data_IF_807062381653
#
_entry.id   IF_807062381653
#
_cell.length_a   1.000
_cell.length_b   1.000
_cell.length_c   1.000
_cell.angle_alpha   90.00
_cell.angle_beta   90.00
_cell.angle_gamma   90.00
#
_symmetry.space_group_name_H-M   'P 1'
#
loop_
_entity.id
_entity.type
_entity.pdbx_description
1 polymer ?
#
# COMPACT_ATOMS: atom_id res chain seq x y z
N UNK A 1 -13.70 15.75 -28.81
CA UNK A 1 -12.40 16.11 -28.36
C UNK A 1 -12.31 17.84 -28.90
N UNK A 2 -13.78 18.59 -28.42
CA UNK A 2 -13.36 20.12 -28.12
C UNK A 2 -12.04 19.97 -27.15
N UNK A 3 -10.78 20.81 -27.41
CA UNK A 3 -9.77 20.78 -26.62
C UNK A 3 -9.70 22.50 -26.33
N UNK A 4 -9.92 23.08 -25.05
CA UNK A 4 -9.97 24.30 -24.93
C UNK A 4 -8.43 24.56 -23.96
N UNK A 5 -8.04 25.48 -24.33
CA UNK A 5 -6.74 25.89 -23.50
C UNK A 5 -6.51 27.44 -23.60
N UNK A 6 -6.62 27.44 -22.09
CA UNK A 6 -6.65 28.92 -21.25
C UNK A 6 -5.21 29.62 -21.98
N UNK A 7 -5.18 30.95 -21.32
CA UNK A 7 -4.12 31.42 -21.68
C UNK A 7 -3.30 31.90 -20.43
N UNK A 8 -1.95 32.62 -20.41
CA UNK A 8 -1.48 32.80 -19.04
C UNK A 8 -1.80 33.83 -18.21
N UNK A 9 -3.61 33.64 -18.34
CA UNK A 9 -4.18 34.36 -16.94
C UNK A 9 -5.05 34.00 -16.30
N UNK A 10 -5.80 34.19 -15.69
CA UNK A 10 -7.14 33.35 -14.90
C UNK A 10 -7.89 33.24 -15.77
N UNK A 11 -8.19 32.18 -16.31
CA UNK A 11 -9.62 32.05 -17.57
C UNK A 11 -10.42 31.24 -16.87
N UNK A 12 -11.95 31.05 -17.81
CA UNK A 12 -13.13 30.21 -17.33
C UNK A 12 -13.18 29.59 -18.56
N UNK A 13 -12.77 28.38 -18.32
CA UNK A 13 -13.15 27.44 -19.60
C UNK A 13 -13.99 26.76 -19.30
N UNK A 14 -15.00 26.75 -19.84
CA UNK A 14 -16.39 25.86 -19.82
C UNK A 14 -16.38 24.83 -20.68
N UNK A 15 -16.40 23.54 -20.46
CA UNK A 15 -16.68 21.94 -21.70
C UNK A 15 -18.30 22.56 -21.97
N UNK A 16 -18.34 21.89 -23.21
CA UNK A 16 -19.51 21.62 -23.93
C UNK A 16 -20.05 20.42 -23.75
N UNK A 17 -21.41 19.89 -24.22
CA UNK A 17 -21.61 18.52 -24.35
C UNK A 17 -20.71 17.45 -25.00
N UNK A 18 -20.73 16.11 -24.21
CA UNK A 18 -20.02 15.29 -24.43
C UNK A 18 -18.12 15.18 -23.78
N UNK A 19 -17.31 14.54 -23.63
CA UNK A 19 -15.95 14.66 -23.43
C UNK A 19 -15.26 15.47 -23.40
N UNK A 20 -14.77 16.40 -22.85
CA UNK A 20 -14.27 17.55 -23.03
C UNK A 20 -12.71 17.48 -22.33
N UNK A 21 -11.66 17.83 -23.26
CA UNK A 21 -10.39 18.18 -23.01
C UNK A 21 -10.60 19.92 -22.59
N UNK A 22 -9.69 20.49 -20.77
CA UNK A 22 -9.76 21.74 -20.27
C UNK A 22 -7.99 22.00 -20.01
N UNK A 23 -7.66 22.49 -20.23
CA UNK A 23 -6.37 22.90 -19.98
C UNK A 23 -6.18 24.61 -19.56
N UNK A 24 -6.26 24.72 -18.52
CA UNK A 24 -6.11 25.73 -17.32
C UNK A 24 -4.25 26.17 -17.51
N UNK A 25 -3.65 27.17 -16.82
CA UNK A 25 -2.35 27.64 -16.91
C UNK A 25 -2.01 28.80 -15.54
N UNK A 26 -2.98 29.97 -15.45
CA UNK A 26 -2.22 30.34 -13.97
C UNK A 26 -3.95 30.99 -13.23
N UNK A 27 -4.29 30.37 -12.21
CA UNK A 27 -5.63 30.27 -11.45
C UNK A 27 -6.95 30.40 -12.39
N UNK A 28 -7.30 29.74 -12.40
CA UNK A 28 -8.42 28.89 -13.73
C UNK A 28 -9.27 28.65 -13.10
N UNK A 29 -10.45 28.69 -13.30
CA UNK A 29 -12.03 27.87 -13.39
C UNK A 29 -12.29 26.90 -14.09
N UNK A 30 -12.15 25.73 -14.24
CA UNK A 30 -12.66 24.64 -15.07
C UNK A 30 -13.92 24.12 -14.90
N UNK A 31 -14.66 24.14 -15.32
CA UNK A 31 -15.83 23.57 -15.35
C UNK A 31 -15.71 22.59 -16.09
N UNK A 32 -16.08 21.18 -16.22
CA UNK A 32 -16.19 20.32 -17.48
C UNK A 32 -17.22 20.51 -18.22
N UNK A 33 -18.49 19.98 -17.30
CA UNK A 33 -20.14 20.33 -17.57
C UNK A 33 -20.88 20.40 -16.45
N UNK A 34 -21.81 21.41 -16.76
CA UNK A 34 -23.13 21.65 -15.54
C UNK A 34 -24.30 21.10 -16.15
N UNK A 35 -24.30 19.99 -17.24
CA UNK A 35 -25.57 19.45 -17.95
C UNK A 35 -25.91 17.75 -17.47
N UNK A 36 -26.40 16.59 -17.71
CA UNK A 36 -27.07 16.16 -17.41
C UNK A 36 -26.77 14.83 -17.91
N UNK A 37 -25.56 14.93 -18.86
CA UNK A 37 -24.69 13.83 -19.82
C UNK A 37 -23.88 13.47 -18.64
N UNK A 38 -23.34 12.51 -18.35
CA UNK A 38 -22.09 11.72 -17.95
C UNK A 38 -21.45 11.51 -18.89
N UNK A 39 -20.56 12.56 -18.98
CA UNK A 39 -19.52 12.89 -19.67
C UNK A 39 -18.29 12.84 -19.04
N UNK A 40 -17.17 11.98 -19.31
CA UNK A 40 -15.80 12.14 -18.84
C UNK A 40 -14.80 12.75 -19.57
N UNK A 41 -14.32 13.71 -18.12
CA UNK A 41 -13.55 15.20 -18.87
C UNK A 41 -12.56 14.66 -18.11
N UNK A 42 -11.64 15.50 -19.25
CA UNK A 42 -10.27 15.92 -18.45
C UNK A 42 -9.66 17.22 -18.42
N UNK A 43 -9.49 17.33 -16.96
CA UNK A 43 -9.69 19.09 -16.73
C UNK A 43 -8.00 19.23 -16.00
N UNK A 44 -6.80 20.27 -16.40
CA UNK A 44 -5.56 20.02 -15.94
C UNK A 44 -5.24 21.90 -15.50
N UNK A 45 -5.05 22.48 -14.27
CA UNK A 45 -5.33 23.30 -14.12
C UNK A 45 -3.99 23.82 -13.90
N UNK A 46 -2.94 23.26 -14.11
CA UNK A 46 -1.77 23.35 -14.24
C UNK A 46 -1.01 24.40 -13.51
N UNK A 47 -0.87 25.94 -13.60
CA UNK A 47 -0.34 26.40 -12.21
C UNK A 47 -1.02 27.56 -12.03
N UNK A 48 -0.99 28.38 -10.92
CA UNK A 48 -1.49 28.83 -10.23
C UNK A 48 -2.92 28.27 -9.09
N UNK A 49 -3.73 28.75 -8.33
CA UNK A 49 -4.50 28.43 -7.55
C UNK A 49 -5.92 28.49 -8.54
N UNK A 50 -6.06 26.93 -8.96
CA UNK A 50 -7.49 26.71 -10.13
C UNK A 50 -8.02 26.10 -8.90
N UNK A 51 -9.63 26.55 -9.67
CA UNK A 51 -11.08 25.36 -9.01
C UNK A 51 -11.52 24.62 -10.12
N UNK A 52 -11.76 23.37 -10.20
CA UNK A 52 -11.83 22.46 -11.43
C UNK A 52 -13.09 21.58 -10.55
N UNK A 53 -14.18 21.22 -11.62
CA UNK A 53 -15.34 20.58 -11.37
C UNK A 53 -15.62 19.64 -12.80
N UNK A 54 -15.38 17.91 -12.12
CA UNK A 54 -15.90 17.38 -13.16
C UNK A 54 -17.37 17.41 -13.71
N UNK A 55 -18.00 17.38 -12.61
CA UNK A 55 -19.25 17.30 -13.09
C UNK A 55 -19.80 15.43 -12.86
N UNK A 56 -20.36 15.03 -14.23
CA UNK A 56 -21.35 13.65 -13.66
C UNK A 56 -20.72 12.88 -15.14
N UNK A 57 -20.15 11.75 -14.97
CA UNK A 57 -19.27 11.22 -15.47
C UNK A 57 -18.04 10.65 -14.76
N UNK A 58 -17.28 9.89 -15.43
CA UNK A 58 -15.96 9.07 -14.62
C UNK A 58 -15.07 10.42 -14.92
N UNK A 59 -14.54 11.72 -14.21
CA UNK A 59 -13.26 12.71 -14.72
C UNK A 59 -12.22 11.75 -14.37
N UNK A 60 -11.10 13.01 -14.86
CA UNK A 60 -9.85 13.38 -14.67
C UNK A 60 -9.35 14.96 -14.31
N UNK A 61 -9.14 15.11 -13.10
CA UNK A 61 -9.00 16.40 -12.47
C UNK A 61 -7.39 16.17 -12.23
N UNK A 62 -6.90 17.43 -12.56
CA UNK A 62 -4.96 17.61 -12.00
C UNK A 62 -5.06 19.25 -11.89
N UNK A 63 -4.94 19.61 -10.56
CA UNK A 63 -4.60 20.79 -10.14
C UNK A 63 -3.21 21.52 -10.26
N UNK A 64 -2.18 20.96 -10.48
CA UNK A 64 -0.97 21.25 -10.58
C UNK A 64 -0.12 22.13 -9.73
N UNK A 65 0.03 23.17 -9.73
CA UNK A 65 1.07 24.48 -8.99
C UNK A 65 -0.03 25.24 -8.26
N UNK A 66 0.09 24.95 -7.04
CA UNK A 66 -0.78 26.24 -6.40
C UNK A 66 -2.16 25.81 -4.97
N UNK A 67 -3.02 26.14 -4.48
CA UNK A 67 -3.70 25.84 -4.08
C UNK A 67 -4.96 26.01 -4.58
N UNK A 68 -5.45 24.61 -4.99
CA UNK A 68 -6.76 24.18 -5.67
C UNK A 68 -7.40 23.80 -5.24
N UNK A 69 -8.50 23.82 -6.14
CA UNK A 69 -9.81 22.87 -5.37
C UNK A 69 -10.36 22.03 -6.28
N UNK A 70 -10.73 20.94 -6.00
CA UNK A 70 -10.94 19.80 -6.86
C UNK A 70 -12.39 19.61 -6.37
N UNK A 71 -13.44 19.10 -7.26
CA UNK A 71 -14.78 18.79 -7.25
C UNK A 71 -15.06 17.79 -8.28
N UNK A 72 -14.61 16.41 -8.13
CA UNK A 72 -15.23 14.96 -8.81
C UNK A 72 -16.38 15.51 -9.38
N UNK A 73 -17.39 15.26 -8.57
CA UNK A 73 -19.27 15.37 -8.86
C UNK A 73 -19.59 13.67 -8.08
N UNK A 74 -20.38 13.62 -9.50
CA UNK A 74 -20.81 12.02 -9.86
C UNK A 74 -20.15 11.26 -10.57
N UNK A 75 -19.33 9.97 -10.32
CA UNK A 75 -19.06 9.16 -11.11
C UNK A 75 -17.57 9.10 -10.10
N UNK A 76 -16.69 7.71 -11.34
CA UNK A 76 -15.93 7.15 -11.01
C UNK A 76 -14.81 7.95 -11.24
N UNK A 77 -14.11 8.97 -10.13
CA UNK A 77 -13.24 10.20 -10.17
C UNK A 77 -11.93 9.59 -10.21
N UNK A 78 -10.91 10.75 -10.80
CA UNK A 78 -9.74 10.70 -10.58
C UNK A 78 -9.01 11.94 -10.48
N UNK A 79 -8.88 12.88 -8.89
CA UNK A 79 -8.33 13.67 -8.17
C UNK A 79 -6.62 13.74 -8.17
N UNK A 80 -6.12 14.74 -8.89
CA UNK A 80 -4.66 14.70 -8.44
C UNK A 80 -4.31 16.13 -7.88
N UNK A 81 -3.60 16.62 -6.80
CA UNK A 81 -3.60 17.40 -6.09
C UNK A 81 -2.85 18.30 -7.00
N UNK A 82 -1.22 17.88 -7.20
CA UNK A 82 -0.36 18.26 -7.22
C UNK A 82 0.72 18.56 -5.94
N UNK A 83 1.04 19.85 -5.97
CA UNK A 83 1.80 20.77 -5.17
C UNK A 83 1.41 22.24 -4.68
N UNK A 84 0.91 22.35 -3.72
CA UNK A 84 0.37 23.12 -3.09
C UNK A 84 -0.94 22.86 -1.80
N UNK A 85 -1.54 23.81 -1.33
CA UNK A 85 -2.19 23.75 -0.41
C UNK A 85 -3.77 23.62 -0.82
N UNK A 86 -4.27 22.43 -1.21
CA UNK A 86 -5.09 21.76 -2.11
C UNK A 86 -6.67 20.90 -1.28
N UNK A 87 -7.64 21.48 -2.13
CA UNK A 87 -8.19 20.72 -1.43
C UNK A 87 -9.62 19.61 -2.51
N UNK A 88 -9.67 18.58 -2.44
CA UNK A 88 -10.51 17.78 -3.14
C UNK A 88 -11.54 17.03 -2.37
N UNK A 89 -12.87 17.44 -3.16
CA UNK A 89 -14.01 16.46 -3.15
C UNK A 89 -14.40 15.33 -4.12
N UNK A 90 -14.76 14.45 -3.62
CA UNK A 90 -15.18 13.14 -4.30
C UNK A 90 -16.57 13.11 -5.38
N UNK A 91 -17.16 13.23 -3.84
CA UNK A 91 -18.95 13.01 -4.48
C UNK A 91 -19.42 12.02 -4.14
N UNK A 92 -20.34 11.44 -5.49
CA UNK A 92 -20.55 10.15 -5.81
C UNK A 92 -20.27 9.37 -6.48
N UNK A 93 -19.60 7.84 -5.36
CA UNK A 93 -19.21 6.87 -7.03
C UNK A 93 -17.85 6.31 -6.00
N UNK A 94 -16.69 6.04 -6.83
CA UNK A 94 -15.73 4.90 -6.25
C UNK A 94 -14.24 6.56 -6.56
N UNK A 95 -14.12 6.81 -5.84
CA UNK A 95 -13.40 8.11 -5.95
C UNK A 95 -11.59 7.59 -5.91
N UNK A 96 -10.62 8.20 -6.57
CA UNK A 96 -8.96 8.31 -6.27
C UNK A 96 -8.57 9.23 -5.81
N UNK A 97 -8.18 9.18 -5.25
CA UNK A 97 -7.16 10.63 -4.81
C UNK A 97 -5.67 10.48 -5.01
N UNK A 98 -4.63 10.75 -5.42
CA UNK A 98 -3.35 11.18 -5.86
C UNK A 98 -2.82 12.61 -4.87
N UNK A 99 -2.29 11.82 -4.39
CA UNK A 99 -1.36 13.44 -3.79
C UNK A 99 -0.05 13.13 -2.77
N UNK A 100 0.86 14.15 -3.35
CA UNK A 100 1.94 14.06 -2.66
C UNK A 100 2.11 14.65 -1.24
N UNK A 101 2.30 14.14 0.22
CA UNK A 101 1.84 15.07 1.20
C UNK A 101 2.70 15.82 1.93
N UNK A 102 2.56 17.00 1.61
CA UNK A 102 3.96 18.22 1.79
C UNK A 102 2.88 19.59 2.52
N UNK A 103 1.48 19.61 2.23
CA UNK A 103 0.94 20.58 2.65
C UNK A 103 -0.65 20.61 3.25
N UNK A 104 -1.45 21.73 3.51
CA UNK A 104 -2.45 21.38 4.08
C UNK A 104 -3.69 21.66 3.51
N UNK A 105 -4.71 20.66 3.65
CA UNK A 105 -5.98 20.64 2.59
C UNK A 105 -6.85 20.21 3.31
N UNK A 106 -7.84 20.05 2.83
CA UNK A 106 -9.00 18.92 2.91
C UNK A 106 -9.22 17.60 1.83
N UNK A 107 -9.48 16.09 2.05
CA UNK A 107 -9.87 15.27 1.06
C UNK A 107 -10.78 14.55 1.99
N UNK A 108 -12.15 14.82 1.17
CA UNK A 108 -13.58 14.60 1.31
C UNK A 108 -13.82 13.39 0.00
N UNK A 109 -14.03 11.85 0.23
CA UNK A 109 -14.46 10.93 -0.68
C UNK A 109 -15.65 11.00 -0.76
N UNK A 110 -16.85 11.50 -0.04
CA UNK A 110 -17.70 11.44 0.01
C UNK A 110 -18.91 10.05 0.22
N UNK A 111 -19.59 10.02 -0.93
CA UNK A 111 -20.37 8.99 -0.59
C UNK A 111 -19.85 7.97 -1.86
N UNK A 112 -19.11 6.44 -1.29
CA UNK A 112 -18.87 5.31 -2.03
C UNK A 112 -18.10 4.53 -1.48
N UNK A 113 -17.25 4.35 -2.38
CA UNK A 113 -15.37 3.66 -1.80
C UNK A 113 -14.61 4.83 -2.16
N UNK A 114 -14.02 5.17 -1.45
CA UNK A 114 -12.66 6.21 -1.67
C UNK A 114 -11.40 5.72 -1.62
N UNK A 115 -10.73 5.84 -2.50
CA UNK A 115 -8.82 5.76 -2.27
C UNK A 115 -8.58 6.66 -2.06
N UNK A 116 -7.60 6.52 -0.98
CA UNK A 116 -6.63 7.60 -0.84
C UNK A 116 -5.05 7.08 -1.27
N UNK A 117 -4.86 7.59 -1.97
CA UNK A 117 -3.34 7.16 -2.59
C UNK A 117 -2.58 8.32 -2.04
N UNK A 118 -1.13 8.17 -0.54
CA UNK A 118 -0.65 9.31 -0.37
C UNK A 118 0.54 8.54 -0.22
N UNK A 119 1.73 9.30 -0.15
CA UNK A 119 3.20 9.29 0.19
C UNK A 119 3.83 10.33 1.34
N UNK A 120 4.08 10.02 2.50
CA UNK A 120 4.99 10.83 3.37
C UNK A 120 6.31 10.18 2.74
N UNK A 121 6.77 9.82 1.95
CA UNK A 121 8.30 9.41 2.09
C UNK A 121 8.90 10.93 2.27
N UNK A 122 10.46 10.63 2.56
CA UNK A 122 11.20 11.57 3.16
C UNK A 122 10.85 12.36 4.30
N UNK A 123 9.58 11.87 5.04
CA UNK A 123 9.48 13.24 6.02
C UNK A 123 9.55 12.36 7.31
N UNK A 124 10.05 12.82 8.01
CA UNK A 124 10.18 12.42 9.26
C UNK A 124 9.46 12.74 10.61
N UNK A 125 8.24 13.21 10.71
CA UNK A 125 6.83 12.77 11.29
C UNK A 125 6.14 11.96 11.13
N UNK A 126 6.02 11.53 11.85
CA UNK A 126 4.96 9.98 12.53
C UNK A 126 3.67 10.66 11.48
N UNK A 127 3.11 9.62 10.87
CA UNK A 127 1.54 9.04 10.44
C UNK A 127 0.58 8.60 11.48
N UNK A 128 -0.21 9.01 11.54
CA UNK A 128 -1.83 8.46 11.78
C UNK A 128 -2.67 8.16 11.31
N UNK A 129 -2.87 7.24 10.68
CA UNK A 129 -4.28 7.29 9.67
C UNK A 129 -4.78 5.97 10.48
N UNK A 130 -6.62 6.03 10.24
CA UNK A 130 -7.19 4.62 10.89
C UNK A 130 -8.69 4.91 10.25
N UNK A 131 -8.61 4.09 9.02
CA UNK A 131 -10.10 4.02 8.52
C UNK A 131 -11.26 3.31 9.03
N UNK A 132 -11.42 2.73 10.28
CA UNK A 132 -11.61 2.14 10.45
C UNK A 132 -13.02 2.65 10.85
N UNK A 133 -13.27 4.43 10.90
CA UNK A 133 -14.09 4.87 11.29
C UNK A 133 -14.22 6.35 9.71
N UNK A 134 -14.76 5.91 8.68
CA UNK A 134 -13.98 6.61 7.57
C UNK A 134 -14.83 8.30 7.83
N UNK A 135 -15.97 8.28 8.17
CA UNK A 135 -16.68 9.58 8.38
C UNK A 135 -16.21 10.64 9.75
N UNK A 136 -15.03 10.20 10.51
CA UNK A 136 -14.16 10.71 11.49
C UNK A 136 -13.14 11.56 10.12
N UNK A 137 -13.14 12.77 10.78
CA UNK A 137 -12.20 13.77 9.94
C UNK A 137 -10.81 13.43 10.83
N UNK A 138 -9.78 12.59 10.16
CA UNK A 138 -8.60 12.48 10.11
C UNK A 138 -7.48 13.63 9.96
N UNK A 139 -6.29 13.90 10.98
CA UNK A 139 -5.28 15.04 10.81
C UNK A 139 -3.82 14.44 10.33
N UNK A 140 -3.82 14.30 9.20
CA UNK A 140 -2.41 13.76 9.06
C UNK A 140 -1.61 14.69 8.75
N UNK A 141 0.15 14.49 8.95
CA UNK A 141 1.44 15.20 8.85
C UNK A 141 0.82 16.63 7.99
N UNK A 142 1.46 17.52 7.72
CA UNK A 142 1.25 18.97 7.25
C UNK A 142 0.21 19.48 7.29
N UNK A 143 -1.18 19.34 7.70
CA UNK A 143 -2.26 19.67 8.43
C UNK A 143 -3.09 19.29 7.28
N UNK A 144 -3.17 17.86 6.38
CA UNK A 144 -3.69 17.50 5.41
C UNK A 144 -5.20 16.70 6.93
N UNK A 145 -6.30 17.21 6.16
CA UNK A 145 -7.79 16.60 6.88
C UNK A 145 -8.23 15.46 5.59
N UNK A 146 -8.52 14.22 6.17
CA UNK A 146 -9.11 13.23 5.76
C UNK A 146 -10.37 12.37 5.94
N UNK A 147 -11.22 12.61 5.52
CA UNK A 147 -12.69 11.87 5.94
C UNK A 147 -13.08 11.23 4.46
N UNK A 148 -14.06 10.15 5.46
CA UNK A 148 -14.68 9.42 3.97
C UNK A 148 -13.76 8.57 3.20
N UNK A 149 -12.70 8.14 3.25
CA UNK A 149 -11.76 7.40 2.70
C UNK A 149 -12.20 5.61 2.85
N UNK A 150 -12.43 4.84 2.68
CA UNK A 150 -12.80 2.92 2.76
C UNK A 150 -11.19 2.86 2.24
N UNK A 151 -10.44 3.10 1.43
CA UNK A 151 -8.88 2.31 1.21
C UNK A 151 -8.24 3.29 1.22
N UNK A 152 -6.65 2.86 1.85
CA UNK A 152 -5.29 4.05 1.91
C UNK A 152 -4.79 2.65 1.15
N UNK A 153 -3.91 3.71 -0.08
CA UNK A 153 -2.94 3.59 -0.66
C UNK A 153 -1.52 4.02 0.26
N UNK A 154 -0.93 3.76 0.98
CA UNK A 154 -0.23 4.87 1.95
C UNK A 154 1.42 4.71 2.53
N UNK A 155 1.84 5.51 2.30
CA UNK A 155 3.19 5.55 2.70
C UNK A 155 3.50 6.29 3.79
N UNK A 156 4.20 6.04 4.78
CA UNK A 156 4.28 6.58 6.05
C UNK A 156 5.18 7.57 6.31
N UNK A 157 6.49 6.98 5.95
CA UNK A 157 7.71 8.30 5.80
C UNK A 157 8.89 7.70 6.82
N UNK A 158 9.90 8.36 7.03
CA UNK A 158 10.77 8.17 8.74
C UNK A 158 10.43 8.01 10.04
N UNK A 159 9.10 7.98 9.99
CA UNK A 159 8.42 8.36 11.44
C UNK A 159 7.92 6.82 12.25
N UNK A 160 7.87 6.69 13.11
CA UNK A 160 6.80 5.57 13.83
C UNK A 160 5.77 5.78 13.49
N UNK A 161 5.29 5.15 12.50
CA UNK A 161 3.87 5.19 12.04
C UNK A 161 2.68 4.23 12.67
N UNK A 162 1.90 4.93 12.18
CA UNK A 162 0.50 3.78 12.62
C UNK A 162 -0.56 3.96 11.44
N UNK A 163 -0.67 2.93 10.77
CA UNK A 163 -1.42 2.68 9.68
C UNK A 163 -2.23 2.12 9.78
N UNK A 164 -3.58 2.19 10.17
CA UNK A 164 -4.60 1.08 10.65
C UNK A 164 -5.93 0.99 9.30
N UNK A 165 -6.10 0.06 8.68
CA UNK A 165 -7.11 0.14 7.10
C UNK A 165 -8.55 -0.31 8.09
N UNK A 166 -9.06 -0.36 6.95
CA UNK A 166 -10.76 -0.50 7.63
C UNK A 166 -11.33 -2.16 6.97
N UNK A 167 -12.05 -1.87 5.70
CA UNK A 167 -12.95 -3.26 5.98
C UNK A 167 -12.97 -3.85 4.37
N UNK A 168 -11.85 -2.68 3.69
CA UNK A 168 -11.63 -2.83 2.27
C UNK A 168 -10.22 -3.47 2.18
N UNK A 169 -9.13 -3.62 0.93
CA UNK A 169 -8.19 -3.96 0.72
C UNK A 169 -7.17 -3.20 0.50
N UNK A 170 -6.24 -2.87 2.03
CA UNK A 170 -5.39 -1.60 1.88
C UNK A 170 -4.23 -1.81 1.28
N UNK A 171 -3.33 -1.00 1.00
CA UNK A 171 -1.71 -0.88 0.73
C UNK A 171 -1.04 -0.24 1.54
N UNK A 172 -0.43 -0.83 3.12
CA UNK A 172 0.69 -0.08 3.73
C UNK A 172 2.20 0.21 3.33
N UNK A 173 3.10 0.78 3.27
CA UNK A 173 4.41 0.63 3.66
C UNK A 173 4.63 1.77 4.78
N UNK A 174 4.89 1.31 5.91
CA UNK A 174 5.66 2.16 7.20
C UNK A 174 7.04 3.16 6.79
N UNK A 175 8.08 2.61 6.45
CA UNK A 175 8.85 3.23 5.65
C UNK A 175 10.11 3.05 6.91
N UNK A 176 10.84 4.05 7.27
CA UNK A 176 11.68 4.21 8.10
C UNK A 176 11.08 4.33 9.74
N UNK A 177 11.59 3.63 10.87
CA UNK A 177 10.80 3.90 11.99
C UNK A 177 10.63 2.59 12.94
N UNK A 178 9.57 2.60 13.95
CA UNK A 178 9.28 1.28 14.30
C UNK A 178 7.74 1.38 14.33
N UNK A 179 7.09 0.72 13.62
CA UNK A 179 5.54 1.25 12.70
C UNK A 179 4.77 0.07 13.18
N UNK A 180 3.05 0.47 12.93
CA UNK A 180 2.38 -0.25 13.89
C UNK A 180 1.39 -0.22 12.31
N UNK A 181 1.52 -1.48 11.95
CA UNK A 181 0.73 -1.43 10.19
C UNK A 181 -0.50 -2.45 10.82
N UNK A 182 -1.62 -2.18 10.03
CA UNK A 182 -3.16 -3.01 10.34
C UNK A 182 -4.09 -2.97 9.48
N UNK A 183 -4.12 -3.74 8.43
CA UNK A 183 -4.62 -3.96 7.67
C UNK A 183 -6.25 -4.03 7.83
N UNK A 184 -6.73 -5.13 8.59
CA UNK A 184 -8.27 -4.85 9.18
C UNK A 184 -9.01 -5.98 8.15
N UNK A 185 -9.87 -5.92 7.80
CA UNK A 185 -10.57 -6.90 6.58
C UNK A 185 -10.10 -6.53 5.04
N UNK A 186 -10.48 -7.23 4.43
CA UNK A 186 -9.66 -7.51 2.61
C UNK A 186 -8.41 -8.27 2.55
N UNK A 187 -7.69 -8.20 1.37
CA UNK A 187 -6.47 -8.75 0.82
C UNK A 187 -5.78 -7.72 0.91
N UNK A 188 -5.20 -7.34 2.26
CA UNK A 188 -4.12 -6.16 2.41
C UNK A 188 -2.50 -6.62 1.92
N UNK A 189 -1.77 -4.99 1.72
CA UNK A 189 -0.52 -5.92 1.43
C UNK A 189 -0.04 -4.67 1.98
N UNK A 190 1.23 -4.91 3.32
CA UNK A 190 1.49 -4.80 4.17
C UNK A 190 3.00 -4.88 4.16
N UNK A 191 3.74 -3.99 4.28
CA UNK A 191 5.29 -3.72 4.40
C UNK A 191 5.99 -2.93 5.10
N UNK A 192 6.53 -3.09 6.50
CA UNK A 192 7.30 -2.38 7.33
C UNK A 192 8.43 -1.51 6.83
N UNK A 193 8.69 -1.86 6.41
CA UNK A 193 10.11 -1.79 5.39
C UNK A 193 11.42 -1.34 6.69
N UNK A 194 12.12 -0.58 6.87
CA UNK A 194 13.21 -0.49 7.95
C UNK A 194 12.91 0.18 9.04
N UNK A 195 13.54 -0.52 9.92
CA UNK A 195 12.98 -0.42 11.67
C UNK A 195 12.56 -1.69 11.97
N UNK A 196 11.34 -1.49 13.68
CA UNK A 196 11.21 -2.61 13.75
C UNK A 196 9.69 -2.62 14.31
N UNK A 197 8.84 -3.68 13.23
CA UNK A 197 7.95 -3.15 12.35
C UNK A 197 6.53 -4.33 13.48
N UNK A 198 5.59 -3.84 13.50
CA UNK A 198 4.16 -5.23 13.76
C UNK A 198 3.43 -4.16 12.79
N UNK A 199 3.26 -5.65 12.08
CA UNK A 199 2.25 -5.96 10.65
C UNK A 199 0.66 -6.97 11.00
N UNK A 200 -0.28 -6.54 10.80
CA UNK A 200 -1.26 -7.68 11.44
C UNK A 200 -2.52 -7.50 10.16
N UNK A 201 -2.62 -8.48 9.31
CA UNK A 201 -3.12 -8.34 7.83
C UNK A 201 -4.68 -8.28 8.64
N UNK A 202 -5.15 -9.41 9.20
CA UNK A 202 -6.59 -9.32 9.85
C UNK A 202 -7.61 -10.72 9.66
N UNK A 203 -8.49 -10.00 8.55
CA UNK A 203 -9.27 -11.20 7.92
C UNK A 203 -9.59 -10.66 6.21
N UNK A 204 -9.18 -11.75 5.69
CA UNK A 204 -8.77 -11.79 3.88
C UNK A 204 -7.27 -12.58 3.30
N UNK A 205 -6.92 -12.69 2.76
CA UNK A 205 -5.82 -13.37 1.88
C UNK A 205 -4.58 -12.06 2.34
N UNK A 206 -3.90 -12.03 2.94
CA UNK A 206 -3.14 -10.92 3.44
C UNK A 206 -1.92 -11.24 3.15
N UNK A 207 -0.53 -10.01 2.27
CA UNK A 207 0.58 -10.10 2.01
C UNK A 207 1.41 -9.27 2.50
N UNK A 208 2.81 -9.95 3.13
CA UNK A 208 3.40 -9.14 3.99
C UNK A 208 4.67 -9.27 3.24
N UNK A 209 5.34 -7.96 2.88
CA UNK A 209 6.41 -8.25 2.06
C UNK A 209 7.48 -7.22 2.50
N UNK A 210 8.20 -7.62 3.75
CA UNK A 210 8.84 -6.81 4.75
C UNK A 210 10.47 -7.10 4.97
N UNK A 211 11.75 -6.92 5.10
CA UNK A 211 12.74 -7.37 4.80
C UNK A 211 13.98 -6.97 5.49
N UNK A 212 13.84 -5.83 5.98
CA UNK A 212 14.91 -5.61 7.26
C UNK A 212 14.02 -5.34 8.42
N UNK A 213 14.81 -5.34 9.81
CA UNK A 213 13.93 -5.40 11.04
C UNK A 213 14.14 -6.87 11.40
N UNK A 214 13.57 -6.56 12.83
CA UNK A 214 12.98 -7.65 14.14
C UNK A 214 11.55 -7.42 14.06
N UNK A 215 11.26 -7.44 12.74
CA UNK A 215 9.21 -7.60 12.87
C UNK A 215 8.77 -8.38 13.55
N UNK A 216 7.62 -8.14 13.65
CA UNK A 216 6.56 -9.04 14.43
C UNK A 216 5.40 -9.15 13.43
N UNK A 217 4.51 -10.30 12.58
CA UNK A 217 4.18 -10.27 11.40
C UNK A 217 2.96 -11.31 12.06
N UNK A 218 1.63 -10.94 11.82
CA UNK A 218 0.47 -11.48 12.41
C UNK A 218 -0.29 -11.81 10.91
N UNK A 219 -0.87 -12.70 10.51
CA UNK A 219 -1.74 -12.93 9.06
C UNK A 219 -2.78 -13.00 9.50
N UNK A 220 -3.52 -13.74 10.73
CA UNK A 220 -4.73 -13.31 10.81
C UNK A 220 -5.68 -14.16 10.09
N UNK A 221 -6.98 -14.46 9.85
CA UNK A 221 -7.74 -15.41 9.22
C UNK A 221 -7.88 -15.14 7.87
N UNK A 222 -7.62 -16.33 6.88
CA UNK A 222 -7.77 -16.61 5.18
C UNK A 222 -6.42 -17.12 5.10
N UNK A 223 -5.92 -16.76 4.15
CA UNK A 223 -4.81 -17.85 3.39
C UNK A 223 -3.43 -16.60 3.00
N UNK A 224 -2.51 -16.52 4.15
CA UNK A 224 -1.77 -15.02 4.11
C UNK A 224 -0.34 -15.50 3.71
N UNK A 225 0.20 -14.65 2.78
CA UNK A 225 1.82 -14.75 2.03
C UNK A 225 2.63 -13.93 2.90
N UNK A 226 3.84 -14.46 3.38
CA UNK A 226 4.89 -14.25 4.05
C UNK A 226 6.46 -14.28 3.10
N UNK A 227 6.12 -13.28 2.63
CA UNK A 227 7.72 -13.00 1.09
C UNK A 227 8.67 -12.82 1.99
N UNK A 228 9.93 -13.49 1.14
CA UNK A 228 11.39 -13.61 1.72
C UNK A 228 12.09 -13.42 0.03
N UNK A 229 12.64 -12.26 -0.06
CA UNK A 229 12.81 -11.53 -1.40
C UNK A 229 14.00 -11.65 -1.21
N UNK A 230 15.15 -11.47 -0.74
CA UNK A 230 16.38 -11.32 -0.41
C UNK A 230 17.03 -12.47 0.22
N UNK A 231 18.36 -12.41 0.38
CA UNK A 231 19.23 -13.32 0.72
C UNK A 231 19.57 -13.35 2.40
N UNK A 232 18.69 -13.53 2.97
CA UNK A 232 18.30 -13.69 4.36
C UNK A 232 19.43 -12.88 5.43
N UNK A 233 20.12 -12.23 4.63
CA UNK A 233 21.23 -11.36 5.40
C UNK A 233 20.42 -10.26 5.72
N UNK A 234 19.55 -9.78 6.49
CA UNK A 234 18.75 -8.74 7.19
C UNK A 234 19.57 -8.60 8.55
N UNK A 235 18.89 -6.81 9.35
CA UNK A 235 19.53 -6.83 10.33
C UNK A 235 18.39 -6.98 11.49
N UNK A 236 17.58 -7.97 11.02
CA UNK A 236 17.10 -9.03 12.16
C UNK A 236 16.34 -9.98 11.54
N UNK A 237 15.36 -10.85 12.43
CA UNK A 237 14.80 -11.70 12.26
C UNK A 237 13.07 -12.06 12.79
N UNK A 238 12.12 -11.88 11.63
CA UNK A 238 10.97 -11.65 11.46
C UNK A 238 10.12 -12.67 12.75
N UNK A 239 9.25 -12.70 13.24
CA UNK A 239 8.69 -13.29 14.19
C UNK A 239 7.31 -13.29 13.44
N UNK A 240 7.25 -14.48 13.21
CA UNK A 240 5.51 -14.90 12.23
C UNK A 240 4.41 -15.40 13.58
N UNK A 241 3.32 -14.81 13.77
CA UNK A 241 2.95 -15.74 15.22
C UNK A 241 1.85 -16.10 15.12
N UNK A 242 1.43 -16.45 13.81
CA UNK A 242 0.17 -17.38 13.80
C UNK A 242 -0.32 -18.15 12.91
N UNK A 243 1.15 -18.31 11.85
CA UNK A 243 0.89 -18.90 11.06
C UNK A 243 0.59 -20.82 10.52
N UNK A 244 -0.62 -20.59 9.58
CA UNK A 244 -1.52 -21.73 9.55
C UNK A 244 -0.82 -22.75 8.76
N UNK A 245 -0.86 -23.76 9.46
CA UNK A 245 -0.31 -24.84 8.24
C UNK A 245 -1.16 -25.72 7.64
N UNK A 246 -0.74 -25.57 6.03
CA UNK A 246 -1.65 -25.84 4.70
C UNK A 246 -2.17 -25.01 4.43
N UNK A 247 -2.06 -23.80 4.88
CA UNK A 247 -3.29 -22.49 4.54
C UNK A 247 -2.53 -21.05 4.03
N UNK A 248 -1.39 -20.52 4.89
CA UNK A 248 -0.45 -20.17 4.85
C UNK A 248 0.96 -20.47 3.94
N UNK A 249 1.13 -19.31 3.38
CA UNK A 249 2.83 -19.54 2.26
C UNK A 249 3.85 -18.71 2.76
N UNK A 250 5.08 -19.78 2.77
CA UNK A 250 5.96 -18.98 3.08
C UNK A 250 6.88 -18.70 1.53
N UNK A 251 6.65 -17.64 0.80
CA UNK A 251 7.21 -17.32 -0.28
C UNK A 251 8.24 -16.92 -0.10
N UNK A 252 9.35 -17.34 -1.56
CA UNK A 252 10.64 -17.59 -1.15
C UNK A 252 11.16 -17.02 -2.86
N UNK A 253 12.03 -15.98 -3.08
CA UNK A 253 12.58 -15.28 -4.29
C UNK A 253 13.38 -16.67 -4.76
N UNK A 254 13.47 -16.74 -6.01
CA UNK A 254 14.45 -18.07 -6.78
C UNK A 254 16.12 -17.28 -6.09
N UNK A 255 16.46 -16.22 -6.26
CA UNK A 255 17.35 -15.53 -6.34
C UNK A 255 17.85 -15.92 -4.71
N UNK A 256 17.39 -15.81 -3.86
CA UNK A 256 17.49 -16.62 -3.16
C UNK A 256 17.37 -17.92 -2.22
N UNK A 257 16.70 -18.77 -2.74
CA UNK A 257 17.02 -19.94 -3.22
C UNK A 257 17.62 -20.92 -3.72
N UNK A 258 18.89 -20.44 -4.46
CA UNK A 258 20.12 -20.78 -4.86
C UNK A 258 19.55 -22.00 -5.76
N UNK A 259 19.24 -21.46 -6.65
CA UNK A 259 19.01 -23.07 -7.79
C UNK A 259 18.06 -23.43 -7.87
N UNK A 260 16.94 -23.34 -6.62
CA UNK A 260 15.45 -24.16 -6.33
C UNK A 260 15.01 -24.06 -8.04
N UNK A 261 14.25 -25.16 -8.08
CA UNK A 261 13.03 -24.86 -9.16
C UNK A 261 11.40 -23.94 -8.65
N UNK A 262 11.55 -23.36 -9.28
CA UNK A 262 10.06 -22.39 -8.94
C UNK A 262 8.90 -23.62 -9.15
N UNK A 263 8.04 -23.33 -7.87
CA UNK A 263 6.92 -24.12 -7.77
C UNK A 263 7.21 -24.95 -6.11
N UNK A 264 6.36 -25.34 -5.64
CA UNK A 264 6.16 -25.58 -4.56
C UNK A 264 7.68 -26.71 -4.09
N UNK A 265 8.27 -26.23 -2.92
CA UNK A 265 9.37 -27.13 -2.54
C UNK A 265 9.03 -28.10 -1.98
N UNK A 266 10.52 -29.22 -2.28
CA UNK A 266 10.41 -30.17 -3.03
C UNK A 266 10.78 -30.89 -1.46
N UNK A 267 9.96 -32.24 -1.27
CA UNK A 267 10.19 -32.61 0.11
C UNK A 267 11.63 -33.24 0.46
N UNK A 268 12.57 -33.50 0.15
CA UNK A 268 13.89 -33.49 0.12
C UNK A 268 14.80 -32.47 0.22
N UNK A 269 13.62 -31.25 0.38
CA UNK A 269 14.57 -29.80 0.12
C UNK A 269 14.42 -29.01 1.68
N UNK A 270 13.51 -30.07 2.75
CA UNK A 270 13.08 -29.75 3.82
C UNK A 270 13.16 -30.79 4.69
N UNK A 271 14.10 -30.29 6.11
CA UNK A 271 13.82 -31.42 7.23
C UNK A 271 13.31 -30.43 8.76
N UNK A 272 13.41 -31.34 9.84
CA UNK A 272 13.21 -31.36 10.87
C UNK A 272 14.47 -31.40 11.82
N UNK A 273 14.80 -30.57 12.68
CA UNK A 273 15.66 -30.25 13.52
C UNK A 273 16.19 -29.53 13.89
N UNK A 274 17.62 -29.31 14.63
CA UNK A 274 18.18 -28.00 14.51
C UNK A 274 19.50 -28.26 13.49
N UNK A 275 19.41 -29.04 12.37
CA UNK A 275 20.41 -29.34 11.94
C UNK A 275 20.06 -29.69 10.07
N UNK A 276 20.24 -29.56 9.01
CA UNK A 276 20.06 -30.38 8.03
C UNK A 276 20.78 -31.35 7.44
N UNK A 277 20.05 -32.34 7.35
CA UNK A 277 20.66 -33.98 7.56
C UNK A 277 21.68 -34.41 5.80
N UNK A 278 21.29 -33.54 4.98
CA UNK A 278 21.98 -33.99 3.51
C UNK A 278 22.26 -32.55 2.69
N UNK A 279 22.16 -32.63 1.55
CA UNK A 279 22.99 -31.74 0.80
C UNK A 279 21.76 -30.83 0.54
N UNK A 280 20.91 -31.64 0.10
CA UNK A 280 19.51 -31.57 -0.53
C UNK A 280 18.52 -31.10 0.38
N UNK A 281 18.33 -30.94 1.68
CA UNK A 281 17.91 -30.51 2.76
C UNK A 281 18.20 -28.80 2.67
N UNK A 282 17.36 -27.75 2.12
CA UNK A 282 17.86 -26.29 1.75
C UNK A 282 16.91 -26.22 3.66
N UNK A 283 15.68 -25.82 3.75
CA UNK A 283 15.02 -25.29 4.77
C UNK A 283 14.94 -26.47 6.15
N UNK A 284 15.65 -25.71 7.22
CA UNK A 284 15.19 -26.70 8.68
C UNK A 284 14.72 -26.14 9.22
N UNK A 285 13.74 -26.51 10.20
CA UNK A 285 12.71 -26.35 11.04
C UNK A 285 12.92 -27.08 12.40
N UNK A 286 13.33 -26.48 13.34
CA UNK A 286 13.49 -26.71 14.52
C UNK A 286 12.20 -26.37 15.04
N UNK A 287 11.19 -27.70 15.31
CA UNK A 287 10.16 -27.29 15.96
C UNK A 287 9.55 -27.02 17.34
N UNK A 288 11.00 -27.85 17.85
CA UNK A 288 11.39 -27.17 19.61
C UNK A 288 11.54 -25.97 19.82
N UNK A 289 11.60 -24.86 18.92
CA UNK A 289 12.03 -23.30 19.17
C UNK A 289 11.28 -22.93 18.35
N UNK A 290 10.95 -23.58 17.65
CA UNK A 290 10.21 -22.57 16.78
C UNK A 290 10.77 -21.71 15.67
N UNK A 291 12.06 -22.27 15.11
CA UNK A 291 13.08 -21.69 14.25
C UNK A 291 12.95 -22.16 12.96
N UNK A 292 12.85 -21.37 11.94
CA UNK A 292 13.43 -21.86 10.21
C UNK A 292 14.53 -21.06 9.76
N UNK A 293 15.38 -22.30 9.67
CA UNK A 293 16.48 -21.71 8.70
C UNK A 293 16.61 -21.90 7.46
N UNK A 294 17.84 -21.59 6.48
CA UNK A 294 18.42 -21.92 4.61
C UNK A 294 19.52 -22.20 5.52
N UNK A 295 19.91 -23.30 4.68
CA UNK A 295 21.32 -24.13 4.49
C UNK A 295 21.80 -23.56 3.15
N UNK A 296 22.78 -22.60 3.52
CA UNK A 296 23.05 -21.93 2.48
C UNK A 296 23.65 -23.12 1.30
N UNK A 297 24.85 -23.15 2.22
CA UNK A 297 26.47 -24.13 1.72
C UNK A 297 25.59 -25.80 1.13
N UNK A 298 24.81 -26.50 2.19
CA UNK A 298 23.98 -27.50 1.53
C UNK A 298 24.80 -28.65 2.40
N UNK A 299 25.48 -28.42 3.27
CA UNK A 299 26.19 -29.23 4.49
C UNK A 299 26.27 -28.91 5.61
N UNK A 300 24.98 -29.48 6.50
CA UNK A 300 25.42 -29.53 7.88
C UNK A 300 24.71 -28.55 8.53
N UNK A 301 25.49 -28.43 9.62
CA UNK A 301 25.25 -27.51 11.07
C UNK A 301 25.56 -26.00 10.88
N UNK A 302 26.89 -25.85 10.12
CA UNK A 302 27.70 -24.56 10.08
C UNK A 302 27.46 -23.43 9.61
N UNK A 303 26.65 -23.66 8.17
CA UNK A 303 26.32 -22.49 7.52
C UNK A 303 24.89 -21.94 7.51
N UNK A 304 23.92 -22.44 8.39
CA UNK A 304 22.89 -21.84 8.32
C UNK A 304 22.42 -20.65 8.76
N UNK A 305 21.34 -19.60 7.83
CA UNK A 305 21.01 -18.42 8.78
C UNK A 305 19.79 -18.87 8.71
N UNK A 306 19.25 -17.93 9.58
CA UNK A 306 18.14 -17.69 10.32
C UNK A 306 16.83 -17.03 9.55
N UNK A 307 15.84 -17.65 9.43
CA UNK A 307 15.12 -17.09 8.29
C UNK A 307 13.46 -16.64 8.88
N UNK A 308 12.45 -17.45 10.10
CA UNK A 308 11.89 -16.59 10.61
C UNK A 308 11.63 -17.49 12.08
N UNK A 309 11.12 -16.44 12.68
CA UNK A 309 10.98 -17.12 13.87
C UNK A 309 9.38 -17.40 14.15
N UNK A 310 8.78 -18.90 14.36
CA UNK A 310 7.55 -18.94 15.16
C UNK A 310 7.02 -19.38 16.60
N UNK A 311 5.98 -19.46 16.49
CA UNK A 311 5.56 -19.91 17.68
C UNK A 311 6.09 -21.39 18.08
N UNK A 312 6.65 -21.95 19.34
CA UNK A 312 7.00 -22.97 19.40
C UNK A 312 6.14 -23.90 18.97
N UNK A 313 5.96 -25.17 18.51
CA UNK A 313 5.37 -26.21 18.00
C UNK A 313 4.64 -25.75 16.90
N UNK A 314 4.52 -24.99 15.62
CA UNK A 314 4.23 -24.60 14.65
C UNK A 314 4.65 -25.39 13.61
N UNK A 315 3.50 -25.99 12.89
CA UNK A 315 3.52 -27.21 12.04
C UNK A 315 3.78 -27.24 10.72
N UNK A 316 4.99 -26.21 10.46
CA UNK A 316 5.58 -26.18 9.22
C UNK A 316 6.00 -27.68 8.57
N UNK A 317 5.12 -26.97 6.88
CA UNK A 317 5.87 -28.57 6.49
C UNK A 317 6.31 -27.92 4.93
N UNK A 318 6.99 -28.66 3.72
CA UNK A 318 7.71 -28.12 2.87
C UNK A 318 6.84 -27.64 1.81
N UNK A 319 4.97 -27.98 1.81
CA UNK A 319 3.92 -27.66 1.04
C UNK A 319 3.75 -26.52 1.20
N UNK A 320 3.98 -25.84 2.40
CA UNK A 320 3.90 -24.52 3.12
C UNK A 320 4.48 -23.45 2.14
N UNK A 321 5.80 -23.95 1.92
CA UNK A 321 6.79 -22.97 0.75
C UNK A 321 6.11 -23.04 -0.82
N UNK A 322 6.44 -21.73 -1.04
CA UNK A 322 6.24 -21.47 -2.53
C UNK A 322 7.52 -20.73 -3.33
N UNK A 323 8.27 -21.66 -3.98
CA UNK A 323 9.55 -20.56 -4.92
C UNK A 323 9.24 -19.86 -5.87
N UNK A 324 9.20 -18.80 -6.08
CA UNK A 324 9.13 -18.08 -7.63
C UNK A 324 10.15 -17.52 -7.82
N UNK A 325 9.81 -16.93 -9.19
CA UNK A 325 10.68 -16.18 -9.70
C UNK A 325 10.70 -14.59 -9.67
N UNK A 326 11.85 -13.63 -9.77
CA UNK A 326 11.25 -12.58 -9.84
C UNK A 326 11.00 -12.19 -11.29
#
# INVERSE_FOLDING_TARGET
>A
MPDFHGTNLPDNLIGLEGNDRLVGWNSSNLPGDEGPSNDNDSLDGQGGDDTLWGGAGDDELVGGLGNDLLYGGAGDDLLIAGHGADSLFGGEGRDHFVMNARFSGLLDGGAGVDILQISFADQGQAVHLNLTNPERLQKLPGGVGVVNMERGLVSGGDGDDRLIGGQRADAFHGGQGDDYLRGGKGNDLLSGQGGNDRLMGGAGQDRFQDLQGEDVLTGGGGADSFIFNDTFAHDGTPSITDFQTGVDVLWVGQGVAFGMKPGKLAADAFCFGPAARDAEDRFVYDKAEGVLYFDRDGSGSQAMVQVAQFNPSTAIRHFDFMIFSQ
#
